data_IF_451695879231
#
_entry.id   IF_451695879231
#
_cell.length_a   1.000
_cell.length_b   1.000
_cell.length_c   1.000
_cell.angle_alpha   90.00
_cell.angle_beta   90.00
_cell.angle_gamma   90.00
#
_symmetry.space_group_name_H-M   'P 1'
#
loop_
_entity.id
_entity.type
_entity.pdbx_description
1 polymer ?
#
# COMPACT_ATOMS: atom_id res chain seq x y z
N UNK A 1 32.39 -13.40 -2.53
CA UNK A 1 30.91 -13.27 -3.21
C UNK A 1 30.29 -11.88 -2.64
N UNK A 2 31.73 -10.32 -2.67
CA UNK A 2 31.65 -9.28 -1.88
C UNK A 2 31.22 -8.08 -2.65
N UNK A 3 30.85 -8.02 -4.30
CA UNK A 3 30.98 -6.95 -5.10
C UNK A 3 29.60 -6.15 -5.47
N UNK A 4 28.19 -6.83 -5.12
CA UNK A 4 26.96 -6.16 -5.37
C UNK A 4 26.85 -5.03 -3.84
N UNK A 5 26.63 -4.10 -4.88
CA UNK A 5 26.37 -3.04 -3.24
C UNK A 5 25.11 -3.18 -3.47
N UNK A 6 24.63 -3.61 -2.60
CA UNK A 6 23.51 -4.22 -1.77
C UNK A 6 22.92 -2.75 -1.46
N UNK A 7 23.33 -1.94 -1.33
CA UNK A 7 22.61 -1.16 -0.73
C UNK A 7 22.80 -0.26 -2.14
N UNK A 8 23.29 -0.10 -3.32
CA UNK A 8 23.03 0.82 -4.26
C UNK A 8 21.50 0.26 -4.90
N UNK A 9 21.53 -1.29 -5.12
CA UNK A 9 20.41 -1.50 -5.40
C UNK A 9 18.76 -1.74 -4.85
N UNK A 10 19.36 -1.70 -3.27
CA UNK A 10 17.61 -1.22 -2.56
C UNK A 10 17.91 0.35 -2.66
N UNK A 11 18.20 0.85 -3.03
CA UNK A 11 17.78 2.82 -3.70
C UNK A 11 17.11 2.65 -4.66
N UNK A 12 16.80 1.38 -5.65
CA UNK A 12 15.89 2.01 -7.01
C UNK A 12 15.02 1.10 -6.43
N UNK A 13 14.62 0.62 -5.14
CA UNK A 13 13.37 -0.37 -5.03
C UNK A 13 12.23 1.06 -4.32
N UNK A 14 11.47 1.36 -5.55
CA UNK A 14 10.01 2.13 -5.08
C UNK A 14 8.93 1.39 -4.37
N UNK A 15 9.21 0.15 -3.83
CA UNK A 15 8.14 -0.45 -3.03
C UNK A 15 8.20 -0.38 -1.97
N UNK A 16 6.98 -0.73 -1.37
CA UNK A 16 7.22 -1.21 0.52
C UNK A 16 7.90 -2.42 0.67
N UNK A 17 8.96 -1.73 1.78
CA UNK A 17 9.56 -2.89 2.03
C UNK A 17 9.40 -3.22 3.46
N UNK A 18 9.63 -4.97 3.96
CA UNK A 18 9.67 -5.17 5.48
C UNK A 18 10.77 -6.07 5.90
N UNK A 19 11.44 -5.75 6.59
CA UNK A 19 13.00 -6.53 7.00
C UNK A 19 12.84 -7.35 8.21
N UNK A 20 12.99 -8.16 8.48
CA UNK A 20 12.45 -9.07 9.59
C UNK A 20 13.73 -9.53 10.09
N UNK A 21 14.29 -9.38 10.98
CA UNK A 21 15.80 -9.95 11.74
C UNK A 21 14.91 -10.74 12.74
N UNK A 22 15.65 -11.99 13.16
CA UNK A 22 15.47 -12.18 14.70
C UNK A 22 17.37 -12.25 15.77
N UNK A 23 16.50 -11.90 16.71
CA UNK A 23 18.02 -11.45 17.67
C UNK A 23 18.76 -12.10 18.04
N UNK A 24 18.61 -13.94 17.66
CA UNK A 24 19.58 -14.88 17.81
C UNK A 24 20.09 -15.48 16.54
N UNK A 25 19.86 -14.51 15.23
CA UNK A 25 20.59 -14.40 14.31
C UNK A 25 21.85 -14.26 14.18
N UNK A 26 22.88 -15.49 14.18
CA UNK A 26 23.90 -15.73 13.88
C UNK A 26 24.51 -15.77 12.49
N UNK A 27 24.00 -15.77 11.44
CA UNK A 27 24.38 -15.63 9.85
C UNK A 27 24.28 -14.44 9.56
N UNK A 28 23.15 -13.39 9.54
CA UNK A 28 22.85 -11.98 9.00
C UNK A 28 23.30 -11.23 10.16
N UNK A 29 24.43 -10.25 10.00
CA UNK A 29 24.73 -9.11 11.39
C UNK A 29 23.32 -8.61 11.31
N UNK A 30 22.86 -7.95 12.52
CA UNK A 30 21.93 -7.07 12.83
C UNK A 30 22.44 -5.63 11.87
N UNK A 31 23.54 -5.11 11.81
CA UNK A 31 23.86 -3.72 11.13
C UNK A 31 23.18 -3.84 9.85
N UNK A 32 23.42 -5.33 8.94
CA UNK A 32 23.40 -5.43 7.63
C UNK A 32 21.90 -5.44 7.19
N UNK A 33 20.88 -5.62 8.40
CA UNK A 33 19.88 -5.79 8.30
C UNK A 33 19.04 -4.43 8.21
N UNK A 34 19.76 -3.83 9.24
CA UNK A 34 18.94 -2.45 9.47
C UNK A 34 19.14 -1.44 8.46
N UNK A 35 20.54 -1.65 7.94
CA UNK A 35 21.39 -0.55 6.95
C UNK A 35 20.45 -0.94 5.41
N UNK A 36 19.82 -2.22 5.22
CA UNK A 36 18.89 -2.08 4.16
C UNK A 36 17.65 -1.17 4.18
N UNK A 37 16.98 -1.19 5.67
CA UNK A 37 15.53 -0.19 5.80
C UNK A 37 15.90 1.23 6.15
N UNK A 38 17.79 1.70 6.48
CA UNK A 38 18.12 2.83 6.63
C UNK A 38 18.14 3.18 5.00
N UNK A 39 18.73 2.59 4.25
CA UNK A 39 18.97 3.33 2.83
C UNK A 39 17.81 3.09 2.04
N UNK A 40 16.64 2.11 1.88
CA UNK A 40 15.47 2.11 1.23
C UNK A 40 14.37 3.30 1.72
N UNK A 41 14.73 3.71 2.97
CA UNK A 41 13.89 5.40 4.00
C UNK A 41 14.86 6.18 3.72
N UNK A 42 16.57 6.51 3.00
CA UNK A 42 16.88 7.80 2.49
C UNK A 42 16.26 8.24 1.45
N UNK A 43 16.08 7.12 0.51
CA UNK A 43 15.75 7.21 -0.72
C UNK A 43 14.08 7.94 -0.88
N UNK A 44 13.46 6.51 -0.49
CA UNK A 44 12.04 6.74 -0.40
C UNK A 44 11.59 6.97 1.29
N UNK A 45 11.43 8.31 1.64
CA UNK A 45 11.30 8.47 3.06
C UNK A 45 9.53 7.23 3.50
N UNK A 46 9.74 6.72 4.88
CA UNK A 46 8.09 5.62 4.94
C UNK A 46 8.32 4.54 4.11
N UNK A 47 9.14 4.08 3.49
CA UNK A 47 9.16 3.40 2.70
C UNK A 47 9.10 1.74 3.18
N UNK A 48 10.46 1.81 4.13
CA UNK A 48 10.87 0.50 4.38
C UNK A 48 10.96 0.63 6.17
N UNK A 49 10.41 -0.58 6.86
CA UNK A 49 10.13 -0.77 8.10
C UNK A 49 10.82 -2.29 8.93
N UNK A 50 11.81 -1.45 9.69
CA UNK A 50 12.62 -3.03 10.07
C UNK A 50 12.25 -3.27 11.54
N UNK A 51 11.57 -4.60 11.66
CA UNK A 51 11.10 -5.00 12.68
C UNK A 51 12.59 -5.84 13.21
N UNK A 52 12.43 -6.49 14.52
CA UNK A 52 13.63 -7.30 15.30
C UNK A 52 12.81 -8.15 16.31
N UNK A 53 12.71 -9.43 16.07
CA UNK A 53 12.27 -10.56 16.82
C UNK A 53 13.02 -10.99 17.69
N UNK A 54 12.78 -11.00 19.24
CA UNK A 54 13.62 -11.53 20.38
C UNK A 54 13.67 -12.80 20.22
N UNK A 55 14.77 -13.74 20.43
CA UNK A 55 15.25 -15.52 20.98
C UNK A 55 15.11 -16.09 19.46
N UNK A 56 14.77 -15.24 18.09
CA UNK A 56 14.38 -15.95 16.96
C UNK A 56 16.04 -15.96 16.16
N UNK A 57 15.91 -16.98 15.57
CA UNK A 57 17.34 -17.26 15.06
C UNK A 57 16.86 -16.30 12.89
N UNK A 58 17.86 -17.06 12.37
CA UNK A 58 18.26 -16.65 11.09
C UNK A 58 16.68 -17.56 10.10
N UNK A 59 16.35 -18.86 10.69
CA UNK A 59 15.13 -19.85 10.37
C UNK A 59 13.94 -19.34 10.40
N UNK A 60 13.49 -17.93 11.05
CA UNK A 60 12.36 -17.83 11.59
C UNK A 60 11.56 -18.92 12.73
N UNK A 61 12.63 -19.26 13.71
CA UNK A 61 12.67 -19.97 14.92
C UNK A 61 13.03 -19.87 16.22
N UNK A 62 12.15 -20.01 16.93
CA UNK A 62 12.59 -19.90 18.74
C UNK A 62 12.42 -21.32 19.05
N UNK A 63 13.67 -21.56 19.86
CA UNK A 63 13.41 -23.14 20.71
C UNK A 63 13.26 -24.24 19.27
N UNK A 64 13.98 -23.86 18.02
CA UNK A 64 13.89 -24.73 16.99
C UNK A 64 12.46 -25.44 16.84
N UNK A 65 11.08 -24.19 16.39
CA UNK A 65 10.09 -24.67 16.24
C UNK A 65 9.62 -23.08 15.39
N UNK A 66 9.36 -23.05 14.88
CA UNK A 66 8.87 -22.06 13.33
C UNK A 66 7.88 -21.04 14.14
N UNK A 67 8.26 -19.52 14.14
CA UNK A 67 7.40 -18.63 14.97
C UNK A 67 6.16 -18.38 13.83
N UNK A 68 5.37 -18.68 14.35
CA UNK A 68 3.77 -18.46 13.84
C UNK A 68 3.53 -17.37 13.63
N UNK A 69 3.65 -16.82 14.57
CA UNK A 69 3.22 -15.18 14.64
C UNK A 69 4.15 -14.57 13.14
N UNK A 70 5.28 -14.82 13.17
CA UNK A 70 5.86 -14.13 12.13
C UNK A 70 4.94 -14.32 10.25
N UNK A 71 3.79 -15.24 10.25
CA UNK A 71 2.57 -15.14 9.27
C UNK A 71 1.90 -14.16 9.69
N UNK A 72 1.36 -13.72 10.79
CA UNK A 72 0.41 -13.00 11.23
C UNK A 72 0.78 -11.38 10.97
N UNK A 73 2.38 -10.99 11.35
CA UNK A 73 3.15 -9.74 11.61
C UNK A 73 3.53 -9.60 9.57
N UNK A 74 3.75 -10.52 8.73
CA UNK A 74 3.65 -10.44 7.30
C UNK A 74 2.62 -10.45 6.57
N UNK A 75 1.15 -10.85 6.92
CA UNK A 75 -0.01 -10.73 6.31
C UNK A 75 -0.55 -9.18 6.96
N UNK A 76 -0.65 -8.52 8.26
CA UNK A 76 -1.14 -7.52 8.85
C UNK A 76 -0.26 -6.04 7.60
N UNK A 77 1.20 -6.45 7.90
CA UNK A 77 1.59 -5.47 7.15
C UNK A 77 1.38 -5.25 5.64
N UNK A 78 1.23 -6.58 4.92
CA UNK A 78 0.38 -6.11 3.53
C UNK A 78 -0.11 -6.14 3.50
N UNK A 79 -1.80 -6.50 4.11
CA UNK A 79 -2.59 -5.65 4.34
C UNK A 79 -2.64 -4.01 4.60
N UNK A 80 -1.60 -3.41 5.46
CA UNK A 80 -1.60 -1.87 5.63
C UNK A 80 -1.48 -1.70 4.10
N UNK A 81 -0.33 -2.17 3.82
CA UNK A 81 0.83 -1.44 2.54
C UNK A 81 -0.79 -1.55 1.31
N UNK A 82 -1.30 -2.39 1.04
CA UNK A 82 -2.79 -2.83 0.30
C UNK A 82 -3.54 -1.96 0.52
N UNK A 83 -3.99 -1.58 1.87
CA UNK A 83 -5.09 -0.41 2.52
C UNK A 83 -4.41 0.96 2.02
N UNK A 84 -3.11 1.11 2.25
CA UNK A 84 -2.59 2.50 1.73
C UNK A 84 -2.70 2.69 0.18
N UNK A 85 -1.97 1.69 -0.72
CA UNK A 85 -2.04 1.58 -2.56
C UNK A 85 -3.98 2.18 -2.75
N UNK A 86 -4.78 1.68 -1.66
CA UNK A 86 -5.78 1.60 -2.17
C UNK A 86 -6.75 2.79 -1.89
N UNK A 87 -6.12 3.58 -0.78
CA UNK A 87 -6.63 5.00 -0.23
C UNK A 87 -5.77 6.07 -0.88
N UNK A 88 -4.55 5.98 -1.60
CA UNK A 88 -3.74 6.94 -2.50
C UNK A 88 -4.66 6.97 -3.88
N UNK A 89 -5.22 5.82 -4.46
CA UNK A 89 -5.20 5.94 -5.60
C UNK A 89 -7.27 6.25 -5.66
N UNK A 90 -7.89 6.24 -4.08
CA UNK A 90 -9.01 7.07 -4.28
C UNK A 90 -8.96 8.97 -4.35
N UNK A 91 -7.76 9.31 -3.39
CA UNK A 91 -7.48 10.25 -3.29
C UNK A 91 -7.00 11.53 -4.45
N UNK A 92 -6.14 10.75 -5.56
CA UNK A 92 -6.14 11.41 -6.83
C UNK A 92 -7.21 10.79 -8.01
N UNK A 93 -8.46 10.29 -7.33
CA UNK A 93 -9.66 10.37 -8.62
C UNK A 93 -10.43 11.68 -8.44
N UNK A 94 -10.64 12.28 -7.19
CA UNK A 94 -11.34 13.61 -6.95
C UNK A 94 -11.25 14.46 -7.73
N UNK A 95 -10.06 14.74 -8.66
CA UNK A 95 -9.29 16.00 -8.87
C UNK A 95 -10.08 15.82 -10.80
N UNK A 96 -10.97 15.79 -11.23
CA UNK A 96 -10.87 16.06 -12.97
C UNK A 96 -12.35 16.21 -13.55
N UNK A 97 -13.01 16.87 -12.80
CA UNK A 97 -14.53 17.32 -13.16
C UNK A 97 -14.09 18.79 -13.71
N UNK A 98 -13.52 18.77 -15.17
CA UNK A 98 -13.43 19.93 -15.79
C UNK A 98 -14.68 20.50 -16.43
N UNK A 99 -15.59 21.21 -15.81
CA UNK A 99 -16.31 21.77 -16.57
C UNK A 99 -16.18 22.28 -17.98
N UNK A 100 -16.82 21.79 -18.82
CA UNK A 100 -17.13 21.81 -20.28
C UNK A 100 -18.00 22.89 -20.75
N UNK A 101 -18.33 23.71 -20.80
CA UNK A 101 -18.99 25.02 -20.92
C UNK A 101 -18.51 26.08 -22.19
N UNK A 102 -18.17 25.43 -23.59
CA UNK A 102 -18.33 26.25 -24.05
C UNK A 102 -19.41 26.24 -25.10
N UNK A 103 -20.17 26.89 -25.83
CA UNK A 103 -21.31 26.76 -26.42
C UNK A 103 -22.15 28.27 -26.25
N UNK A 104 -22.02 29.67 -27.11
CA UNK A 104 -22.98 30.60 -27.21
C UNK A 104 -24.09 31.28 -27.28
N UNK A 105 -24.81 32.09 -26.91
CA UNK A 105 -26.41 32.14 -27.15
C UNK A 105 -26.91 32.32 -28.53
N UNK A 106 -28.12 32.11 -28.63
CA UNK A 106 -28.66 32.47 -30.32
C UNK A 106 -29.52 31.69 -30.27
N UNK A 107 -31.34 32.26 -29.89
CA UNK A 107 -32.37 31.92 -30.54
C UNK A 107 -33.73 30.49 -30.49
N UNK A 108 -34.22 30.10 -29.39
CA UNK A 108 -35.68 29.90 -29.62
C UNK A 108 -36.45 29.12 -30.49
N UNK A 109 -37.15 27.85 -30.74
CA UNK A 109 -38.12 27.64 -31.38
C UNK A 109 -38.80 26.51 -30.03
N UNK A 110 -39.89 27.21 -29.66
CA UNK A 110 -41.39 26.73 -29.62
C UNK A 110 -41.73 24.81 -29.23
N UNK A 111 -42.69 25.33 -28.30
CA UNK A 111 -43.00 23.90 -27.45
C UNK A 111 -43.97 22.60 -28.22
N UNK A 112 -44.18 21.32 -27.77
CA UNK A 112 -44.80 21.19 -26.63
C UNK A 112 -44.90 19.83 -25.21
N UNK A 113 -45.19 19.65 -24.40
CA UNK A 113 -45.29 18.44 -23.30
C UNK A 113 -46.48 18.18 -24.05
N UNK A 114 -46.64 17.00 -22.77
CA UNK A 114 -46.73 16.42 -21.95
C UNK A 114 -46.16 14.71 -22.33
N UNK A 115 -45.73 14.31 -20.96
CA UNK A 115 -46.24 13.57 -19.40
C UNK A 115 -45.91 13.19 -18.38
N UNK A 116 -46.65 13.09 -17.84
CA UNK A 116 -46.20 12.63 -15.99
C UNK A 116 -46.68 11.52 -16.02
N UNK A 117 -45.68 10.42 -15.68
CA UNK A 117 -46.05 9.61 -14.61
C UNK A 117 -44.66 8.73 -14.35
N UNK A 118 -44.31 8.52 -12.76
CA UNK A 118 -45.73 8.13 -11.68
C UNK A 118 -44.51 7.27 -10.90
N UNK A 119 -44.00 7.23 -9.81
CA UNK A 119 -44.07 6.41 -8.72
C UNK A 119 -42.63 5.22 -8.88
N UNK A 120 -41.93 5.78 -8.32
CA UNK A 120 -41.00 4.64 -6.93
C UNK A 120 -42.56 3.98 -6.11
N UNK A 121 -42.23 3.23 -5.56
CA UNK A 121 -41.34 2.86 -4.61
C UNK A 121 -41.23 1.15 -4.36
N UNK A 122 -39.96 0.98 -4.14
CA UNK A 122 -39.54 -0.64 -3.71
C UNK A 122 -41.02 -1.15 -2.91
N UNK A 123 -40.68 -2.68 -2.93
CA UNK A 123 -41.08 -3.72 -1.82
C UNK A 123 -39.92 -4.05 -0.87
N UNK A 124 -40.62 -4.26 0.26
CA UNK A 124 -40.02 -4.61 1.76
C UNK A 124 -40.41 -6.45 1.57
N UNK A 125 -39.44 -7.14 2.16
CA UNK A 125 -39.88 -8.44 1.88
C UNK A 125 -41.15 -8.95 2.91
N UNK A 126 -41.28 -10.35 2.45
CA UNK A 126 -41.89 -11.66 3.31
C UNK A 126 -41.71 -11.03 5.06
#
# INVERSE_FOLDING_TARGET
>A
MQALNLGEVWQNVAAPVLVIRGSKDTVMSRADSSAIAETVNRVHPGKARYLEMEGMTHGFTVEKKFQGEMVTVILNWAKEQLAKEAASSRTGGMGRLKNNHRGGPGKASRLPAPQVNGLCPFPIGP
#
